data_IF_592286638978
#
_entry.id   IF_592286638978
#
_cell.length_a   1.000
_cell.length_b   1.000
_cell.length_c   1.000
_cell.angle_alpha   90.00
_cell.angle_beta   90.00
_cell.angle_gamma   90.00
#
_symmetry.space_group_name_H-M   'P 1'
#
loop_
_entity.id
_entity.type
_entity.pdbx_description
1 polymer ?
#
# COMPACT_ATOMS: atom_id res chain seq x y z
N UNK A 1 -14.61 5.15 -6.44
CA UNK A 1 -15.05 4.84 -5.03
C UNK A 1 -14.73 5.88 -4.51
N UNK A 2 -16.13 5.87 -3.36
CA UNK A 2 -15.85 7.02 -2.09
C UNK A 2 -15.85 6.21 -1.11
N UNK A 3 -15.69 7.23 0.11
CA UNK A 3 -15.60 6.07 1.24
C UNK A 3 -16.52 5.02 1.91
N UNK A 4 -17.70 5.59 1.78
CA UNK A 4 -19.12 4.34 2.43
C UNK A 4 -19.23 3.32 1.18
N UNK A 5 -18.89 3.18 -0.26
CA UNK A 5 -18.65 2.64 -1.07
C UNK A 5 -17.94 1.67 -1.21
N UNK A 6 -16.35 1.99 -0.28
CA UNK A 6 -15.20 1.30 -0.04
C UNK A 6 -15.58 0.47 1.14
N UNK A 7 -15.97 1.16 2.08
CA UNK A 7 -16.70 0.57 3.49
C UNK A 7 -17.97 -0.94 2.94
N UNK A 8 -18.86 -0.78 1.83
CA UNK A 8 -19.88 -1.45 1.56
C UNK A 8 -18.93 -2.30 1.02
N UNK A 9 -17.97 -2.42 0.18
CA UNK A 9 -17.49 -3.10 -1.21
C UNK A 9 -16.76 -4.19 -0.21
N UNK A 10 -16.37 -3.85 1.25
CA UNK A 10 -15.33 -4.55 2.10
C UNK A 10 -15.91 -5.26 2.83
N UNK A 11 -17.18 -5.57 3.22
CA UNK A 11 -17.73 -5.42 4.30
C UNK A 11 -17.46 -5.77 5.68
N UNK A 12 -17.52 -6.76 6.27
CA UNK A 12 -17.31 -6.25 7.84
C UNK A 12 -15.88 -5.80 8.31
N UNK A 13 -14.76 -6.10 6.55
CA UNK A 13 -13.45 -5.55 6.94
C UNK A 13 -13.51 -4.29 7.37
N UNK A 14 -13.68 -3.52 6.73
CA UNK A 14 -13.46 -2.12 6.60
C UNK A 14 -14.02 -1.30 7.74
N UNK A 15 -13.89 -0.35 8.27
CA UNK A 15 -14.21 0.96 8.83
C UNK A 15 -13.84 2.07 8.45
N UNK A 16 -14.78 3.34 9.10
CA UNK A 16 -14.04 4.58 8.55
C UNK A 16 -13.18 5.28 9.86
N UNK A 17 -12.20 5.50 9.31
CA UNK A 17 -11.32 6.57 10.42
C UNK A 17 -11.51 7.75 10.51
N UNK A 18 -11.37 8.61 11.55
CA UNK A 18 -10.42 10.29 11.97
C UNK A 18 -9.82 10.21 10.83
N UNK A 19 -9.94 11.69 10.08
CA UNK A 19 -8.96 12.06 8.63
C UNK A 19 -7.73 11.80 8.69
N UNK A 20 -6.51 11.13 8.44
CA UNK A 20 -5.42 11.02 8.29
C UNK A 20 -4.54 11.41 7.38
N UNK A 21 -3.80 12.56 7.41
CA UNK A 21 -3.10 13.67 6.30
C UNK A 21 -1.86 12.64 5.60
N UNK A 22 -2.25 12.50 4.44
CA UNK A 22 -0.89 11.75 3.58
C UNK A 22 -0.30 13.14 2.85
N UNK A 23 0.56 12.72 1.58
CA UNK A 23 1.47 13.70 0.92
C UNK A 23 0.26 13.74 -0.19
N UNK A 24 -1.08 15.05 -0.66
CA UNK A 24 -1.76 15.21 -1.54
C UNK A 24 -2.94 14.47 -1.42
N UNK A 25 -3.48 13.57 -0.10
CA UNK A 25 -4.56 12.67 0.05
C UNK A 25 -4.71 12.27 1.41
N UNK A 26 -5.69 12.37 1.70
CA UNK A 26 -6.63 11.93 2.80
C UNK A 26 -6.88 10.14 3.48
N UNK A 27 -6.54 9.84 4.24
CA UNK A 27 -6.85 8.42 4.85
C UNK A 27 -8.27 8.38 5.33
N UNK A 28 -9.40 7.79 5.42
CA UNK A 28 -11.07 7.88 5.52
C UNK A 28 -11.16 6.83 5.94
N UNK A 29 -10.61 5.20 5.63
CA UNK A 29 -11.32 4.19 5.56
C UNK A 29 -10.29 2.92 5.83
N UNK A 30 -10.06 2.14 6.60
CA UNK A 30 -9.12 1.35 7.14
C UNK A 30 -9.47 -0.37 7.09
N UNK A 31 -8.66 -1.19 7.00
CA UNK A 31 -9.08 -2.54 7.48
C UNK A 31 -7.36 -2.75 8.29
N UNK A 32 -8.06 -3.40 9.37
CA UNK A 32 -6.93 -3.02 10.76
C UNK A 32 -6.64 -4.77 10.59
N UNK A 33 -5.13 -5.14 10.85
CA UNK A 33 -4.64 -6.93 11.13
C UNK A 33 -5.37 -7.79 10.24
N UNK A 34 -5.10 -7.34 8.70
CA UNK A 34 -5.02 -8.26 8.00
C UNK A 34 -3.85 -8.94 7.73
N UNK A 35 -4.31 -10.41 7.90
CA UNK A 35 -3.09 -11.61 8.13
C UNK A 35 -2.66 -11.89 6.09
N UNK A 36 -1.36 -11.68 6.31
CA UNK A 36 -0.58 -11.60 4.64
C UNK A 36 0.47 -12.26 4.98
N UNK A 37 0.58 -13.10 4.72
CA UNK A 37 1.41 -14.81 5.14
C UNK A 37 1.78 -14.56 6.16
N UNK A 38 2.88 -14.28 6.87
CA UNK A 38 2.66 -14.65 8.49
C UNK A 38 2.96 -13.12 9.25
N UNK A 39 3.01 -12.07 8.24
CA UNK A 39 2.28 -10.71 8.89
C UNK A 39 1.00 -10.34 9.24
N UNK A 40 1.19 -9.33 10.47
CA UNK A 40 -0.37 -8.16 9.93
C UNK A 40 0.12 -7.26 9.48
N UNK A 41 -1.31 -6.87 8.86
CA UNK A 41 -0.96 -5.37 7.89
C UNK A 41 -1.99 -4.45 8.21
N UNK A 42 -1.92 -2.90 8.35
CA UNK A 42 -3.25 -2.10 8.28
C UNK A 42 -3.09 -1.91 5.91
N UNK A 43 -4.40 -2.07 5.81
CA UNK A 43 -4.68 -1.32 4.89
C UNK A 43 -5.80 -0.06 5.22
N UNK A 44 -5.12 1.23 4.46
CA UNK A 44 -5.48 2.52 4.40
C UNK A 44 -5.78 2.98 3.42
N UNK A 45 -7.15 3.23 3.15
CA UNK A 45 -7.74 3.96 1.68
C UNK A 45 -7.40 5.31 1.57
N UNK A 46 -7.05 5.66 0.92
CA UNK A 46 -6.56 7.41 0.66
C UNK A 46 -7.52 8.22 -0.30
N UNK A 47 -8.02 9.19 -0.01
CA UNK A 47 -9.32 9.80 -0.71
C UNK A 47 -8.49 11.37 -1.68
N UNK A 48 -8.73 11.86 -2.39
CA UNK A 48 -8.44 13.18 -2.81
C UNK A 48 -9.65 13.88 -2.38
N UNK A 49 -9.70 15.05 -2.47
CA UNK A 49 -10.35 16.59 -1.90
C UNK A 49 -12.09 16.07 -1.97
N UNK A 50 -12.27 15.49 -3.80
CA UNK A 50 -13.65 14.90 -3.78
C UNK A 50 -14.30 13.69 -3.84
N UNK A 51 -13.42 13.03 -2.46
CA UNK A 51 -14.09 11.67 -2.00
C UNK A 51 -13.41 10.25 -3.01
N UNK A 52 -12.79 10.84 -3.81
CA UNK A 52 -12.58 9.53 -5.19
C UNK A 52 -11.42 9.10 -4.13
N UNK A 53 -11.45 7.83 -4.44
CA UNK A 53 -9.87 6.85 -4.11
C UNK A 53 -9.29 7.10 -4.95
N UNK A 54 -7.78 7.08 -4.43
CA UNK A 54 -6.76 7.57 -5.34
C UNK A 54 -5.40 6.66 -4.95
N UNK A 55 -5.35 6.19 -4.02
CA UNK A 55 -4.16 5.28 -3.18
C UNK A 55 -4.65 3.92 -1.90
N UNK A 56 -4.34 2.78 -2.22
CA UNK A 56 -4.66 2.12 -1.04
C UNK A 56 -3.10 1.75 -0.70
N UNK A 57 -3.25 2.02 0.80
CA UNK A 57 -1.69 1.56 1.33
C UNK A 57 -1.81 0.57 1.80
N UNK A 58 -0.90 -0.51 2.02
CA UNK A 58 -1.17 -1.69 2.98
C UNK A 58 0.45 -1.83 3.33
N UNK A 59 0.32 -1.65 4.61
CA UNK A 59 1.57 -1.44 5.71
C UNK A 59 1.57 -1.97 6.72
N UNK A 60 2.48 -2.75 6.99
CA UNK A 60 3.52 -3.83 7.75
C UNK A 60 2.81 -3.10 9.45
N UNK A 61 2.11 -4.06 10.33
CA UNK A 61 2.25 -3.29 11.35
C UNK A 61 3.32 -3.61 12.71
N UNK A 62 4.63 -4.61 11.93
CA UNK A 62 5.86 -4.15 12.52
C UNK A 62 6.45 -2.85 11.89
N UNK A 63 7.16 -2.35 12.91
CA UNK A 63 7.78 -1.10 12.53
C UNK A 63 9.38 -0.91 13.00
N UNK A 64 10.11 -1.93 13.51
CA UNK A 64 11.42 -1.48 13.95
C UNK A 64 12.32 -2.94 13.78
N UNK A 65 11.41 -4.10 13.60
CA UNK A 65 12.61 -5.45 13.59
C UNK A 65 12.71 -5.53 12.24
N UNK A 66 13.95 -5.11 11.67
CA UNK A 66 14.52 -5.33 10.47
C UNK A 66 14.68 -6.68 9.41
N UNK A 67 15.01 -7.65 10.89
CA UNK A 67 14.48 -9.19 10.18
C UNK A 67 13.67 -9.46 10.14
N UNK A 68 12.18 -9.09 10.46
CA UNK A 68 10.88 -9.40 9.91
C UNK A 68 10.97 -8.60 8.88
N UNK A 69 10.87 -7.28 8.34
CA UNK A 69 10.82 -6.19 7.47
C UNK A 69 11.65 -6.81 6.14
N UNK A 70 12.54 -7.92 6.48
CA UNK A 70 13.15 -8.09 5.00
C UNK A 70 12.57 -9.30 4.82
N UNK A 71 11.77 -10.74 5.78
CA UNK A 71 11.10 -11.08 5.48
C UNK A 71 9.82 -10.97 4.74
N UNK A 72 9.16 -10.29 5.35
CA UNK A 72 7.68 -9.43 5.30
C UNK A 72 8.16 -9.13 3.64
N UNK A 73 9.35 -8.21 3.32
CA UNK A 73 9.45 -8.12 1.74
C UNK A 73 9.33 -9.04 0.80
N UNK A 74 10.25 -10.22 1.15
CA UNK A 74 10.40 -11.21 0.18
C UNK A 74 9.07 -12.01 0.03
N UNK A 75 8.54 -12.14 0.77
CA UNK A 75 7.25 -12.49 1.20
C UNK A 75 6.04 -12.00 0.17
N UNK A 76 6.33 -11.20 0.46
CA UNK A 76 5.37 -10.23 -0.50
C UNK A 76 5.23 -9.95 -1.88
N UNK A 77 6.84 -9.95 -2.19
CA UNK A 77 7.37 -9.43 -3.53
C UNK A 77 7.22 -11.20 -4.86
N UNK A 78 7.17 -12.21 -3.67
CA UNK A 78 6.85 -13.37 -3.79
C UNK A 78 4.96 -13.80 -4.08
N UNK A 79 4.41 -13.32 -3.28
CA UNK A 79 2.78 -12.99 -3.43
C UNK A 79 2.55 -12.53 -4.81
N UNK A 80 2.65 -11.06 -4.43
CA UNK A 80 2.78 -10.17 -5.94
C UNK A 80 3.37 -10.78 -6.86
N UNK A 81 4.54 -11.41 -6.96
CA UNK A 81 4.82 -11.71 -8.43
C UNK A 81 4.02 -13.26 -8.72
N UNK A 82 3.37 -14.07 -8.06
CA UNK A 82 2.65 -15.13 -7.99
C UNK A 82 1.45 -14.68 -8.61
N UNK A 83 0.62 -13.45 -8.41
CA UNK A 83 -0.72 -13.09 -8.61
C UNK A 83 -0.40 -11.91 -9.89
N UNK A 84 0.54 -11.15 -10.15
CA UNK A 84 0.81 -10.31 -11.39
C UNK A 84 1.54 -10.80 -12.43
N UNK A 85 2.86 -11.94 -12.03
CA UNK A 85 3.81 -11.91 -12.99
C UNK A 85 5.04 -11.09 -12.05
N UNK A 86 6.18 -11.27 -13.26
CA UNK A 86 7.10 -10.92 -13.45
C UNK A 86 7.17 -9.07 -13.07
N UNK A 87 7.67 -8.17 -12.20
CA UNK A 87 7.82 -6.89 -11.90
C UNK A 87 8.30 -6.27 -13.01
N UNK A 88 7.80 -5.16 -13.25
CA UNK A 88 9.30 -4.48 -14.59
C UNK A 88 9.79 -4.01 -13.88
N UNK A 89 10.31 -3.30 -12.61
CA UNK A 89 11.01 -3.47 -11.88
C UNK A 89 11.20 -3.85 -10.75
N UNK A 90 12.35 -4.06 -10.14
CA UNK A 90 12.87 -4.33 -8.78
C UNK A 90 14.31 -4.15 -8.53
N UNK A 91 14.56 -3.88 -7.27
CA UNK A 91 15.94 -3.87 -6.58
C UNK A 91 15.76 -4.78 -4.98
N UNK A 92 16.72 -4.25 -4.61
CA UNK A 92 16.89 -4.53 -2.88
C UNK A 92 15.82 -4.39 -1.57
N UNK A 93 15.09 -3.69 -2.12
CA UNK A 93 14.13 -2.69 -1.03
C UNK A 93 12.62 -2.38 -2.22
N UNK A 94 12.65 -2.19 -3.20
CA UNK A 94 11.63 -1.98 -4.12
C UNK A 94 11.03 -2.88 -5.24
N UNK A 95 10.32 -2.90 -5.34
CA UNK A 95 9.57 -3.78 -6.81
C UNK A 95 8.47 -3.24 -7.48
N UNK A 96 8.01 -3.35 -8.53
CA UNK A 96 6.67 -2.42 -9.16
C UNK A 96 6.07 -3.45 -9.98
N UNK A 97 5.19 -3.26 -10.42
CA UNK A 97 4.39 -3.97 -11.08
C UNK A 97 3.48 -3.10 -12.33
N UNK A 98 3.39 -3.16 -13.17
CA UNK A 98 2.73 -1.59 -13.66
C UNK A 98 1.23 -2.47 -14.55
N UNK A 99 0.19 -2.81 -13.93
CA UNK A 99 -1.71 -3.64 -14.31
C UNK A 99 -1.48 -2.28 -15.53
N UNK A 100 -2.91 -2.76 -16.40
CA UNK A 100 -3.69 -2.05 -17.35
C UNK A 100 -4.00 -0.31 -16.43
N UNK A 101 -4.83 -0.46 -15.34
CA UNK A 101 -5.41 0.60 -14.73
C UNK A 101 -4.16 1.08 -13.13
N UNK A 102 -3.82 0.45 -12.56
CA UNK A 102 -3.12 0.29 -11.57
C UNK A 102 -1.61 0.18 -11.94
N UNK A 103 -1.22 0.58 -10.78
CA UNK A 103 0.61 0.40 -10.68
C UNK A 103 0.69 -0.16 -8.96
N UNK A 104 1.36 -1.46 -8.84
CA UNK A 104 1.85 -1.85 -7.43
C UNK A 104 2.92 -1.31 -7.49
N UNK A 105 3.68 -0.53 -5.87
CA UNK A 105 4.52 -0.63 -5.93
C UNK A 105 4.48 -1.09 -4.19
N UNK A 106 5.68 -2.20 -3.98
CA UNK A 106 5.87 -3.06 -2.83
C UNK A 106 7.25 -2.08 -2.55
N UNK A 107 8.18 -1.89 -1.35
CA UNK A 107 8.89 -0.95 -0.99
C UNK A 107 8.89 -1.68 0.58
N UNK A 108 10.97 -1.30 0.96
CA UNK A 108 10.50 -1.50 2.17
C UNK A 108 11.54 -0.14 2.77
N UNK A 109 11.28 0.17 3.75
CA UNK A 109 12.13 1.35 4.63
C UNK A 109 12.79 0.94 5.94
N UNK A 110 14.03 0.69 5.97
CA UNK A 110 15.01 0.31 7.25
C UNK A 110 15.86 1.61 7.57
N UNK A 111 15.28 2.37 8.40
CA UNK A 111 16.47 3.49 8.91
C UNK A 111 17.19 2.64 10.37
N UNK A 112 18.09 2.19 10.49
CA UNK A 112 18.59 1.98 11.75
C UNK A 112 18.24 2.43 13.12
N UNK A 113 17.96 1.78 13.97
CA UNK A 113 17.32 2.24 15.57
C UNK A 113 16.17 2.78 15.62
N UNK A 114 15.77 3.24 14.27
CA UNK A 114 14.12 4.74 14.12
C UNK A 114 12.92 3.66 14.09
N UNK A 115 13.40 3.17 12.50
CA UNK A 115 12.49 2.73 12.22
C UNK A 115 12.68 1.29 10.38
N UNK A 116 12.06 0.33 10.70
CA UNK A 116 11.80 -0.74 9.65
C UNK A 116 10.12 -1.13 9.40
N UNK A 117 9.77 -1.05 8.56
CA UNK A 117 8.70 -1.49 7.39
C UNK A 117 9.03 -1.53 6.21
N UNK A 118 8.04 -2.54 6.21
CA UNK A 118 7.08 -3.14 4.58
C UNK A 118 6.19 -2.44 4.08
N UNK A 119 5.57 -1.99 2.94
CA UNK A 119 4.44 -1.39 2.74
C UNK A 119 4.04 -1.78 1.03
N UNK A 120 3.11 -2.02 0.65
CA UNK A 120 2.47 -2.04 -0.54
C UNK A 120 1.54 -0.66 -0.55
N UNK A 121 1.61 -0.29 -2.19
CA UNK A 121 0.62 0.82 -2.28
C UNK A 121 0.47 0.22 -3.93
N UNK A 122 -1.21 0.84 -3.80
CA UNK A 122 -1.70 0.57 -5.51
C UNK A 122 -2.30 1.87 -5.81
N UNK A 123 -1.85 2.36 -6.41
CA UNK A 123 -1.87 3.65 -7.34
C UNK A 123 -2.58 3.55 -8.42
N UNK A 124 -3.60 4.26 -8.86
CA UNK A 124 -4.51 4.26 -10.87
C UNK A 124 -3.45 5.05 -11.05
N UNK A 125 -2.97 4.49 -12.91
CA UNK A 125 -2.02 5.18 -13.41
C UNK A 125 -2.21 6.22 -13.64
N UNK A 126 -3.26 6.88 -13.88
CA UNK A 126 -4.01 8.19 -13.70
C UNK A 126 -3.22 9.63 -13.04
N UNK A 127 -2.96 8.64 -11.82
CA UNK A 127 -2.16 9.56 -10.75
C UNK A 127 -0.75 9.38 -10.78
N UNK A 128 0.10 8.29 -11.29
CA UNK A 128 1.29 7.86 -11.50
C UNK A 128 1.56 8.76 -12.84
N UNK A 129 1.25 9.26 -13.97
CA UNK A 129 1.33 10.36 -14.89
C UNK A 129 1.65 11.32 -14.42
N UNK A 130 0.31 11.85 -13.93
CA UNK A 130 0.39 12.83 -13.25
C UNK A 130 1.49 13.51 -12.22
N UNK A 131 2.16 12.64 -11.12
CA UNK A 131 3.05 12.53 -10.09
C UNK A 131 4.58 12.98 -11.44
N UNK A 132 4.54 12.56 -12.44
CA UNK A 132 6.20 12.11 -13.39
C UNK A 132 5.77 13.50 -14.89
N UNK A 133 4.69 14.14 -14.64
CA UNK A 133 4.88 15.06 -15.87
C UNK A 133 5.16 16.07 -15.26
N UNK A 134 6.04 16.52 -14.22
CA UNK A 134 6.07 17.52 -13.70
C UNK A 134 7.27 17.43 -13.26
N UNK A 135 8.28 16.57 -14.02
CA UNK A 135 9.57 15.73 -13.73
C UNK A 135 10.35 16.12 -15.11
#
# INVERSE_FOLDING_TARGET
>A
MNPTEVVTAQGNGAHLISPEKFKGSVGKVRIDNVSIGSGLYTVTFLFDSSDRLVQTNVASNEKKNEGIVARQFGTLNQLLTQKYGKPEFSDSDKATWKLPDTTVELSQMIISGIMAQTFVRYIPNSRVASDTSNL
#
